data_IF_611963544163
#
_entry.id   IF_611963544163
#
_cell.length_a   1.000
_cell.length_b   1.000
_cell.length_c   1.000
_cell.angle_alpha   90.00
_cell.angle_beta   90.00
_cell.angle_gamma   90.00
#
_symmetry.space_group_name_H-M   'P 1'
#
loop_
_entity.id
_entity.type
_entity.pdbx_description
1 polymer ?
#
# COMPACT_ATOMS: atom_id res chain seq x y z
N UNK A 1 -1.51 10.43 -6.04
CA UNK A 1 -0.57 9.93 -7.02
C UNK A 1 -1.19 8.58 -7.68
N UNK A 2 -1.49 8.69 -8.89
CA UNK A 2 -2.15 7.27 -9.56
C UNK A 2 -1.42 6.67 -10.75
N UNK A 3 -1.12 5.47 -9.55
CA UNK A 3 -0.11 4.43 -10.28
C UNK A 3 -0.51 3.73 -11.87
N UNK A 4 -1.48 3.93 -11.98
CA UNK A 4 -2.12 3.13 -13.46
C UNK A 4 -2.20 2.17 -13.42
N UNK A 5 -1.74 1.16 -12.73
CA UNK A 5 -2.23 -0.45 -12.02
C UNK A 5 -0.97 -0.87 -10.73
N UNK A 6 -1.09 -2.23 -10.68
CA UNK A 6 0.08 -3.05 -9.96
C UNK A 6 1.05 -3.71 -10.50
N UNK A 7 2.19 -4.25 -9.75
CA UNK A 7 3.45 -4.66 -10.25
C UNK A 7 3.05 -6.24 -9.80
N UNK A 8 3.18 -7.19 -10.64
CA UNK A 8 3.63 -8.70 -10.44
C UNK A 8 3.83 -9.33 -11.51
N UNK A 9 4.79 -10.30 -11.75
CA UNK A 9 5.42 -11.10 -12.71
C UNK A 9 4.29 -11.61 -12.87
N UNK A 10 3.21 -12.17 -13.59
CA UNK A 10 2.55 -12.72 -14.59
C UNK A 10 2.34 -12.11 -16.23
N UNK A 11 1.81 -13.11 -17.23
CA UNK A 11 1.73 -12.95 -18.32
C UNK A 11 1.03 -11.60 -18.76
N UNK A 12 0.12 -10.89 -18.37
CA UNK A 12 -0.86 -9.49 -17.89
C UNK A 12 0.43 -8.39 -17.00
N UNK A 13 1.02 -8.68 -16.60
CA UNK A 13 1.59 -7.63 -15.80
C UNK A 13 1.80 -6.34 -16.36
N UNK A 14 1.64 -5.39 -16.27
CA UNK A 14 2.09 -4.17 -16.38
C UNK A 14 3.37 -3.86 -15.78
N UNK A 15 4.50 -3.74 -16.21
CA UNK A 15 5.87 -3.90 -15.75
C UNK A 15 6.12 -2.30 -14.59
N UNK A 16 7.24 -2.79 -13.67
CA UNK A 16 7.45 -0.72 -13.22
C UNK A 16 7.76 -0.11 -14.06
N UNK A 17 7.82 -0.35 -15.07
CA UNK A 17 8.07 0.58 -16.25
C UNK A 17 6.73 1.53 -17.06
N UNK A 18 5.64 0.63 -16.34
CA UNK A 18 4.10 1.13 -17.04
C UNK A 18 3.77 1.67 -16.13
N UNK A 19 4.15 1.39 -14.77
CA UNK A 19 3.63 2.33 -13.73
C UNK A 19 4.12 3.84 -13.54
N UNK A 20 3.65 4.29 -13.38
CA UNK A 20 3.45 6.00 -13.08
C UNK A 20 4.60 5.98 -11.90
N UNK A 21 5.30 4.99 -11.88
CA UNK A 21 6.22 5.36 -10.41
C UNK A 21 7.95 6.60 -10.49
N UNK A 22 7.84 7.47 -11.68
CA UNK A 22 8.97 8.00 -12.08
C UNK A 22 8.11 9.55 -11.61
N UNK A 23 6.84 9.55 -12.31
CA UNK A 23 5.94 10.85 -12.03
C UNK A 23 5.81 10.96 -10.25
N UNK A 24 5.75 9.66 -9.62
CA UNK A 24 5.60 9.38 -8.47
C UNK A 24 7.42 10.33 -7.48
N UNK A 25 8.33 9.73 -8.19
CA UNK A 25 9.85 9.92 -7.57
C UNK A 25 9.95 11.19 -7.82
N UNK A 26 9.54 12.04 -9.04
CA UNK A 26 9.59 13.44 -9.25
C UNK A 26 8.59 14.23 -8.62
N UNK A 27 7.40 13.91 -8.29
CA UNK A 27 7.03 14.78 -7.03
C UNK A 27 6.95 14.81 -5.65
N UNK A 28 7.95 13.50 -5.09
CA UNK A 28 8.56 13.90 -3.93
C UNK A 28 9.64 14.32 -3.86
N UNK A 29 10.71 14.82 -5.19
CA UNK A 29 11.98 15.34 -4.86
C UNK A 29 12.32 16.50 -4.38
N UNK A 30 11.56 17.65 -4.21
CA UNK A 30 11.33 18.63 -3.89
C UNK A 30 11.30 18.92 -2.07
N UNK A 31 10.60 17.84 -1.49
CA UNK A 31 11.18 17.59 -0.44
C UNK A 31 9.97 18.31 0.43
N UNK A 32 8.62 18.60 0.09
CA UNK A 32 7.80 19.11 0.27
C UNK A 32 6.55 18.34 0.73
N UNK A 33 6.75 17.32 0.60
CA UNK A 33 5.76 15.85 0.97
C UNK A 33 6.48 15.30 2.72
N UNK A 34 6.03 15.19 3.51
CA UNK A 34 6.07 14.82 4.44
C UNK A 34 5.59 13.16 5.06
N UNK A 35 4.42 12.91 3.95
CA UNK A 35 4.37 11.37 3.63
C UNK A 35 3.18 11.07 3.00
N UNK A 36 3.58 9.60 2.65
CA UNK A 36 3.26 8.97 1.82
C UNK A 36 2.68 7.89 2.30
N UNK A 37 0.65 8.19 1.93
CA UNK A 37 0.04 6.82 2.34
C UNK A 37 -0.09 6.17 1.38
N UNK A 38 0.17 5.02 1.26
CA UNK A 38 0.25 3.65 0.42
C UNK A 38 -1.74 3.18 0.54
N UNK A 39 -2.17 3.27 -0.71
CA UNK A 39 -3.66 3.07 -0.43
C UNK A 39 -3.72 2.09 -1.76
N UNK A 40 -3.06 1.11 -2.10
CA UNK A 40 -3.11 0.03 -3.03
C UNK A 40 -4.08 -1.10 -2.89
N UNK A 41 -4.51 -1.76 -3.46
CA UNK A 41 -5.77 -2.79 -2.92
C UNK A 41 -5.40 -3.65 -2.16
N UNK A 42 -6.25 -4.07 -0.96
CA UNK A 42 -5.82 -5.09 0.16
C UNK A 42 -5.64 -6.45 0.03
N UNK A 43 -4.75 -7.14 -1.04
CA UNK A 43 -4.49 -8.14 -1.97
C UNK A 43 -3.16 -8.07 -2.12
N UNK A 44 -3.02 -9.95 -2.30
CA UNK A 44 -1.31 -9.54 -2.66
C UNK A 44 -0.90 -9.21 -3.58
N UNK A 45 -1.22 -8.52 -4.75
CA UNK A 45 -0.93 -8.09 -6.09
C UNK A 45 -0.23 -6.27 -5.17
N UNK A 46 -2.04 -5.92 -4.49
CA UNK A 46 -0.97 -4.26 -3.86
C UNK A 46 -0.43 -4.17 -2.49
N UNK A 47 0.04 -5.71 -1.96
CA UNK A 47 0.70 -5.75 -0.89
C UNK A 47 2.09 -5.85 -0.68
N UNK A 48 2.50 -6.86 -2.39
CA UNK A 48 3.82 -6.43 -3.14
C UNK A 48 4.53 -4.93 -3.56
N UNK A 49 2.92 -4.59 -4.77
CA UNK A 49 3.36 -3.00 -4.88
C UNK A 49 3.55 -2.22 -3.71
N UNK A 50 3.18 -2.05 -2.94
CA UNK A 50 2.99 -1.42 -1.80
C UNK A 50 4.32 -1.24 -1.36
N UNK A 51 4.90 -2.61 -1.20
CA UNK A 51 5.76 -2.48 -0.25
C UNK A 51 7.34 -2.31 -1.12
N UNK A 52 6.89 -2.54 -2.25
CA UNK A 52 7.98 -2.16 -3.61
C UNK A 52 8.41 -1.07 -3.37
N UNK A 53 7.30 -0.02 -3.59
CA UNK A 53 7.34 1.42 -3.54
C UNK A 53 8.08 1.83 -2.18
N UNK A 54 6.97 1.46 -1.36
CA UNK A 54 7.84 1.98 -0.12
C UNK A 54 8.96 1.69 0.26
N UNK A 55 9.86 0.85 -0.53
CA UNK A 55 11.32 0.78 -0.55
C UNK A 55 11.76 1.61 -1.32
N UNK A 56 11.14 2.16 -2.95
CA UNK A 56 11.86 3.17 -3.54
C UNK A 56 11.81 4.28 -2.92
N UNK A 57 10.99 4.86 -2.29
CA UNK A 57 10.80 6.44 -1.71
C UNK A 57 11.26 6.22 -0.32
N UNK A 58 11.40 5.32 0.01
CA UNK A 58 11.91 5.77 1.49
C UNK A 58 13.35 6.63 1.56
N UNK A 59 13.13 7.66 2.52
CA UNK A 59 14.00 8.21 3.31
C UNK A 59 14.07 9.02 4.34
N UNK A 60 14.73 9.42 5.24
CA UNK A 60 14.89 9.89 6.72
C UNK A 60 13.86 10.85 6.81
N UNK A 61 13.50 12.18 6.08
CA UNK A 61 12.56 13.05 6.07
C UNK A 61 11.13 12.62 5.51
N UNK A 62 10.96 11.85 4.98
CA UNK A 62 9.66 10.91 4.08
C UNK A 62 9.05 10.30 5.19
N UNK A 63 7.78 10.15 5.78
CA UNK A 63 6.91 9.21 5.99
C UNK A 63 6.27 8.12 5.39
N UNK A 64 6.22 6.73 4.96
CA UNK A 64 5.81 5.79 4.74
C UNK A 64 4.74 4.98 5.35
N UNK A 65 3.63 5.40 4.73
CA UNK A 65 2.76 4.42 5.92
C UNK A 65 1.65 3.45 4.65
N UNK A 66 0.82 2.78 5.43
CA UNK A 66 -0.39 2.24 4.47
C UNK A 66 -1.65 2.48 5.57
N UNK A 67 -2.60 2.31 4.39
CA UNK A 67 -3.95 1.97 5.19
C UNK A 67 -4.16 0.93 5.83
N UNK A 68 -4.39 1.06 6.89
CA UNK A 68 -5.10 -0.01 8.25
C UNK A 68 -5.71 -1.23 7.06
N UNK A 69 -5.68 -2.35 7.47
CA UNK A 69 -6.19 -3.57 7.05
C UNK A 69 -7.09 -4.52 7.85
N UNK A 70 -8.21 -4.74 7.90
CA UNK A 70 -8.89 -5.76 9.16
C UNK A 70 -10.44 -5.68 8.80
N UNK A 71 -11.13 -6.01 9.97
CA UNK A 71 -12.68 -5.70 9.93
C UNK A 71 -12.61 -4.36 9.59
N UNK A 72 -13.99 -4.21 8.48
CA UNK A 72 -15.31 -3.09 8.57
C UNK A 72 -15.69 -2.77 9.49
N UNK A 73 -15.98 -1.49 10.23
CA UNK A 73 -16.49 -0.87 10.88
C UNK A 73 -18.15 -1.36 10.72
N UNK A 74 -19.06 -1.83 11.80
CA UNK A 74 -20.48 -1.89 11.54
C UNK A 74 -20.27 -4.05 11.03
N UNK A 75 -19.27 -4.45 10.38
CA UNK A 75 -19.45 -5.58 10.12
C UNK A 75 -18.87 -6.62 11.59
N UNK A 76 -19.88 -7.76 10.99
CA UNK A 76 -19.91 -9.03 12.37
C UNK A 76 -18.66 -9.36 12.19
N UNK A 77 -18.22 -9.88 13.44
CA UNK A 77 -16.80 -10.72 13.11
C UNK A 77 -16.98 -12.47 12.89
N UNK A 78 -18.54 -12.64 12.29
CA UNK A 78 -18.52 -14.04 12.86
C UNK A 78 -18.43 -14.17 11.33
N UNK A 79 -18.94 -13.31 10.48
CA UNK A 79 -18.76 -12.89 8.80
C UNK A 79 -17.65 -12.96 8.33
N UNK A 80 -16.92 -12.51 8.52
CA UNK A 80 -14.97 -11.94 8.47
C UNK A 80 -14.37 -13.18 7.97
N UNK A 81 -14.08 -13.35 6.95
CA UNK A 81 -12.94 -14.00 6.30
C UNK A 81 -11.60 -14.25 7.19
N UNK A 82 -10.84 -15.14 7.51
CA UNK A 82 -9.78 -15.58 8.78
C UNK A 82 -8.58 -14.64 8.23
N UNK A 83 -8.33 -14.48 6.78
CA UNK A 83 -7.46 -13.60 6.49
C UNK A 83 -7.35 -11.71 7.01
N UNK A 84 -8.51 -11.42 6.90
CA UNK A 84 -9.61 -10.08 7.37
C UNK A 84 -9.27 -10.63 9.15
N UNK A 85 -9.54 -11.42 9.83
CA UNK A 85 -9.75 -11.32 11.49
C UNK A 85 -8.35 -11.57 11.45
N UNK A 86 -7.33 -12.05 10.46
CA UNK A 86 -5.79 -12.10 11.03
C UNK A 86 -5.38 -11.17 11.38
N UNK A 87 -5.53 -10.01 9.92
CA UNK A 87 -4.83 -8.53 9.85
C UNK A 87 -5.27 -7.64 11.10
N UNK A 88 -6.79 -8.03 11.38
CA UNK A 88 -7.52 -7.28 12.74
C UNK A 88 -6.48 -7.31 13.97
N UNK A 89 -6.31 -8.68 14.14
CA UNK A 89 -5.27 -8.83 15.70
C UNK A 89 -3.97 -8.79 15.21
N UNK A 90 -3.31 -8.61 14.10
CA UNK A 90 -1.88 -8.15 13.67
C UNK A 90 -2.08 -6.39 13.88
N UNK A 91 -3.26 -5.75 13.36
CA UNK A 91 -3.12 -3.85 13.73
C UNK A 91 -3.81 -4.01 14.60
N UNK A 92 -4.47 -4.48 15.96
CA UNK A 92 -4.46 -4.38 17.04
C UNK A 92 -3.83 -3.09 17.86
N UNK A 93 -4.33 -2.23 18.04
CA UNK A 93 -3.75 -1.18 19.03
C UNK A 93 -4.22 -1.20 20.95
N UNK A 94 -3.35 -0.91 21.39
CA UNK A 94 -3.17 -0.72 23.11
C UNK A 94 -4.69 0.41 23.21
N UNK A 95 -5.00 0.46 24.42
CA UNK A 95 -6.31 2.11 24.80
C UNK A 95 -5.36 3.08 25.42
#
# INVERSE_FOLDING_TARGET
HVLGGTDLPDWRAIGPEQLHLRELVERLHDGTVEEVILATDPDVEGDATALYIGRLVRREDLRVTRIARGLPAGGDIDYADELTLARAIEGRREL
#
